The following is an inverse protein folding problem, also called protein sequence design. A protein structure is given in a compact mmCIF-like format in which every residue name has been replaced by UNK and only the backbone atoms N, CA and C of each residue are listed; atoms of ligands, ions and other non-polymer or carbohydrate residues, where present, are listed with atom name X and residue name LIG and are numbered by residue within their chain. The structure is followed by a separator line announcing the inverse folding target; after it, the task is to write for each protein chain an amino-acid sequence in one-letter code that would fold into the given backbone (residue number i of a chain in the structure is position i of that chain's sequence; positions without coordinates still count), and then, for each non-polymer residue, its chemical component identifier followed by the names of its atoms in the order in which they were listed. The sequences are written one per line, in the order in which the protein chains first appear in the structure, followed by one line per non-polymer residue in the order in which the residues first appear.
data_IF_104131250385
#
_entry.id   IF_104131250385
#
_cell.length_a   1.000
_cell.length_b   1.000
_cell.length_c   1.000
_cell.angle_alpha   90.00
_cell.angle_beta   90.00
_cell.angle_gamma   90.00
#
_symmetry.space_group_name_H-M   'P 1'
#
loop_
_entity.id
_entity.type
_entity.pdbx_description
1 polymer ?
#
# COMPACT_ATOMS: atom_id res chain seq x y z
N UNK A 1 29.58 -36.35 8.25
CA UNK A 1 30.41 -35.53 9.15
C UNK A 1 30.69 -34.13 8.68
N UNK A 2 31.02 -34.43 7.61
CA UNK A 2 31.04 -32.90 6.92
C UNK A 2 29.95 -31.81 6.77
N UNK A 3 28.49 -32.77 6.57
CA UNK A 3 27.41 -31.81 6.57
C UNK A 3 27.03 -30.97 7.65
N UNK A 4 27.61 -31.52 9.15
CA UNK A 4 27.31 -30.55 10.23
C UNK A 4 28.28 -29.78 10.30
N UNK A 5 29.55 -29.50 10.06
CA UNK A 5 31.03 -28.58 9.64
C UNK A 5 30.37 -27.66 8.82
N UNK A 6 29.60 -27.60 7.51
CA UNK A 6 29.38 -26.62 6.67
C UNK A 6 28.35 -25.93 7.22
N UNK A 7 26.84 -26.71 8.31
CA UNK A 7 25.84 -25.82 8.78
C UNK A 7 26.16 -24.67 9.97
N UNK A 8 27.51 -25.22 10.81
CA UNK A 8 28.40 -24.57 11.67
C UNK A 8 28.97 -23.09 11.32
N UNK A 9 29.59 -23.38 9.98
CA UNK A 9 30.29 -22.52 9.48
C UNK A 9 29.09 -21.06 8.82
N UNK A 10 27.82 -21.75 8.49
CA UNK A 10 27.20 -21.00 7.50
C UNK A 10 26.36 -20.30 9.00
N UNK A 11 26.01 -20.91 9.48
CA UNK A 11 25.90 -20.34 11.41
C UNK A 11 27.06 -19.08 11.68
N UNK A 12 27.84 -19.37 11.31
CA UNK A 12 28.97 -18.25 12.03
C UNK A 12 29.18 -17.06 11.06
N UNK A 13 29.13 -17.15 9.63
CA UNK A 13 28.87 -16.43 8.97
C UNK A 13 27.50 -15.52 9.04
N UNK A 14 26.93 -16.78 9.08
CA UNK A 14 25.06 -15.75 9.10
C UNK A 14 25.16 -14.57 10.39
N UNK A 15 25.67 -15.17 11.64
CA UNK A 15 25.66 -14.32 12.72
C UNK A 15 26.46 -13.34 12.48
N UNK A 16 28.09 -13.05 11.60
CA UNK A 16 28.72 -12.01 11.24
C UNK A 16 28.28 -11.20 10.78
N UNK A 17 27.13 -11.26 9.74
CA UNK A 17 26.55 -10.78 8.56
C UNK A 17 25.61 -10.25 9.78
N UNK A 18 24.92 -11.04 10.83
CA UNK A 18 23.92 -9.57 11.30
C UNK A 18 24.45 -8.93 12.39
N UNK A 19 25.50 -9.29 12.99
CA UNK A 19 26.33 -8.20 13.86
C UNK A 19 27.08 -7.08 13.17
N UNK A 20 27.37 -6.90 12.01
CA UNK A 20 27.82 -5.54 10.82
C UNK A 20 27.06 -4.91 10.71
N UNK A 21 26.94 -3.71 10.93
CA UNK A 21 26.18 -2.86 10.99
C UNK A 21 25.99 -2.30 9.73
N UNK A 22 26.80 -2.68 8.75
CA UNK A 22 26.88 -2.26 6.94
C UNK A 22 25.99 -3.30 6.58
N UNK A 23 25.10 -3.92 7.07
CA UNK A 23 24.13 -5.34 6.41
C UNK A 23 23.03 -4.91 6.79
N UNK A 24 22.44 -3.92 8.14
CA UNK A 24 21.72 -3.98 8.55
C UNK A 24 20.28 -3.24 7.93
N UNK A 25 20.94 -2.72 6.88
CA UNK A 25 19.85 -1.64 6.11
C UNK A 25 19.36 -3.21 5.48
N UNK A 26 20.04 -4.01 4.48
CA UNK A 26 19.18 -4.98 3.55
C UNK A 26 18.52 -6.47 4.23
N UNK A 27 19.20 -6.64 6.10
CA UNK A 27 18.26 -7.34 6.45
C UNK A 27 17.17 -6.40 7.10
N UNK A 28 16.91 -5.01 7.24
CA UNK A 28 16.15 -4.39 7.47
C UNK A 28 14.77 -4.89 6.13
N UNK A 29 15.65 -4.12 4.80
CA UNK A 29 15.06 -4.66 3.56
C UNK A 29 14.04 -5.49 3.45
N UNK A 30 14.29 -7.59 3.61
CA UNK A 30 14.34 -8.41 3.42
C UNK A 30 13.26 -8.60 4.99
N UNK A 31 13.13 -7.87 6.10
CA UNK A 31 12.28 -7.99 7.22
C UNK A 31 11.28 -7.46 6.97
N UNK A 32 11.16 -6.08 5.95
CA UNK A 32 10.53 -5.41 5.52
C UNK A 32 9.46 -6.33 3.87
N UNK A 33 10.37 -6.86 3.22
CA UNK A 33 9.57 -8.15 2.64
C UNK A 33 8.61 -9.09 3.02
N UNK A 34 9.29 -9.80 3.84
CA UNK A 34 8.42 -10.36 4.56
C UNK A 34 7.60 -9.95 5.68
N UNK A 35 7.28 -8.67 6.24
CA UNK A 35 6.46 -8.58 6.94
C UNK A 35 4.72 -7.85 6.00
N UNK A 36 5.53 -7.23 4.77
CA UNK A 36 4.61 -6.91 3.75
C UNK A 36 3.92 -8.07 3.22
N UNK A 37 4.65 -9.55 2.86
CA UNK A 37 3.81 -10.46 2.74
C UNK A 37 2.67 -10.91 3.89
N UNK A 38 3.22 -10.76 4.69
CA UNK A 38 2.48 -11.48 5.74
C UNK A 38 1.12 -10.47 6.26
N UNK A 39 1.37 -9.42 5.86
CA UNK A 39 0.30 -8.07 6.34
C UNK A 39 -0.27 -8.16 5.36
N UNK A 40 -0.15 -7.74 3.50
CA UNK A 40 -0.60 -8.26 2.28
C UNK A 40 -1.80 -9.27 2.49
N UNK A 41 -1.30 -10.25 2.59
CA UNK A 41 -2.14 -12.22 2.82
C UNK A 41 -3.01 -11.54 3.82
N UNK A 42 -2.57 -11.08 5.24
CA UNK A 42 -3.74 -11.20 6.26
C UNK A 42 -5.01 -10.31 5.74
N UNK A 43 -5.05 -9.32 5.63
CA UNK A 43 -5.51 -8.35 4.53
C UNK A 43 -6.88 -8.32 3.71
N UNK A 44 -6.00 -8.93 2.60
CA UNK A 44 -6.13 -9.13 1.22
C UNK A 44 -7.42 -10.63 1.10
N UNK A 45 -6.86 -11.45 1.71
CA UNK A 45 -7.41 -12.84 2.05
C UNK A 45 -8.84 -12.93 2.33
N UNK A 46 -9.20 -12.19 3.42
CA UNK A 46 -10.37 -12.52 4.01
C UNK A 46 -11.32 -11.29 2.97
N UNK A 47 -10.84 -10.12 2.34
CA UNK A 47 -11.76 -9.38 1.51
C UNK A 47 -11.70 -10.30 0.03
N UNK A 48 -11.11 -10.73 -0.26
CA UNK A 48 -11.10 -11.51 -1.36
C UNK A 48 -12.09 -12.85 -1.46
N UNK A 49 -12.01 -13.33 0.05
CA UNK A 49 -12.41 -14.40 0.38
C UNK A 49 -14.20 -14.17 -0.14
N UNK A 50 -14.43 -13.18 0.60
CA UNK A 50 -15.68 -12.50 0.88
C UNK A 50 -16.39 -11.97 -0.58
N UNK A 51 -15.84 -11.14 -1.31
CA UNK A 51 -16.18 -10.69 -2.28
C UNK A 51 -16.37 -12.03 -3.28
N UNK A 52 -15.26 -12.34 -3.47
CA UNK A 52 -15.67 -13.64 -4.24
C UNK A 52 -17.20 -14.97 -4.58
N UNK A 53 -16.85 -15.46 -2.87
CA UNK A 53 -17.90 -15.86 -2.51
C UNK A 53 -19.16 -15.84 -2.71
N UNK A 54 -19.30 -14.12 -2.49
CA UNK A 54 -20.93 -13.28 -2.90
C UNK A 54 -21.16 -13.06 -4.26
N UNK A 55 -20.32 -12.23 -5.02
CA UNK A 55 -20.30 -11.69 -6.13
C UNK A 55 -19.58 -12.35 -6.85
N UNK A 56 -18.70 -13.49 -6.74
CA UNK A 56 -17.86 -14.38 -8.05
C UNK A 56 -18.70 -15.17 -8.68
N UNK A 57 -18.64 -15.42 -9.79
CA UNK A 57 -19.20 -16.12 -11.22
C UNK A 57 -17.87 -17.05 -10.93
N UNK A 58 -18.70 -18.60 -11.38
CA UNK A 58 -17.79 -19.86 -11.91
C UNK A 58 -17.96 -20.74 -10.67
N UNK A 59 -16.99 -22.08 -10.92
CA UNK A 59 -16.69 -23.53 -10.31
C UNK A 59 -16.37 -22.80 -8.78
N UNK A 60 -16.43 -23.46 -7.48
CA UNK A 60 -15.81 -23.60 -6.28
C UNK A 60 -14.01 -23.18 -6.44
N UNK A 61 -13.48 -24.19 -7.34
CA UNK A 61 -12.31 -24.62 -8.01
C UNK A 61 -11.65 -23.29 -8.09
N UNK A 62 -12.58 -22.28 -9.26
CA UNK A 62 -12.11 -21.13 -9.84
C UNK A 62 -12.17 -20.08 -8.91
N UNK A 63 -13.06 -20.31 -8.23
CA UNK A 63 -13.11 -18.91 -6.98
C UNK A 63 -11.50 -19.32 -5.87
N UNK A 64 -11.34 -20.27 -5.66
CA UNK A 64 -10.21 -20.37 -4.81
C UNK A 64 -9.10 -20.41 -5.59
N UNK A 65 -8.44 -21.11 -6.55
CA UNK A 65 -7.45 -19.74 -7.79
C UNK A 65 -7.89 -18.67 -7.52
N UNK A 66 -9.01 -17.52 -8.10
CA UNK A 66 -8.75 -16.26 -7.96
C UNK A 66 -8.59 -15.33 -6.66
N UNK A 67 -8.83 -16.26 -5.47
CA UNK A 67 -8.70 -15.80 -4.44
C UNK A 67 -7.00 -15.47 -3.89
N UNK A 68 -6.70 -16.90 -4.37
CA UNK A 68 -5.23 -17.02 -4.08
C UNK A 68 -4.45 -16.11 -4.73
N UNK A 69 -4.78 -16.48 -6.17
CA UNK A 69 -4.30 -15.10 -6.65
C UNK A 69 -3.98 -13.98 -6.72
N UNK A 70 -5.23 -13.65 -6.05
CA UNK A 70 -5.37 -11.72 -6.07
C UNK A 70 -4.80 -11.70 -4.68
N UNK A 71 -4.42 -12.82 -3.36
CA UNK A 71 -3.88 -12.50 -2.60
C UNK A 71 -2.35 -12.32 -2.39
N UNK A 72 -1.69 -13.18 -3.43
CA UNK A 72 -0.56 -13.53 -3.68
C UNK A 72 -0.05 -12.49 -4.34
N UNK A 73 -0.67 -11.74 -5.19
CA UNK A 73 -0.60 -10.44 -6.68
C UNK A 73 -0.61 -8.95 -5.55
N UNK A 74 -1.25 -9.08 -4.47
CA UNK A 74 -0.94 -8.05 -3.19
C UNK A 74 -0.08 -7.85 -2.80
N UNK A 75 0.33 -9.22 -1.77
CA UNK A 75 0.96 -9.52 -0.60
C UNK A 75 2.63 -9.49 -1.55
N UNK A 76 2.57 -9.98 -2.82
CA UNK A 76 4.01 -9.98 -3.36
C UNK A 76 4.42 -8.33 -4.25
N UNK A 77 3.23 -7.59 -4.06
CA UNK A 77 3.48 -6.18 -4.61
C UNK A 77 4.44 -5.11 -3.43
N UNK A 78 3.12 -5.86 -2.12
CA UNK A 78 3.94 -5.28 -0.89
C UNK A 78 4.63 -5.47 -0.26
N UNK A 79 5.34 -6.84 -0.65
CA UNK A 79 6.09 -6.86 0.34
C UNK A 79 7.73 -5.72 -0.82
N UNK A 80 7.41 -6.32 -2.21
CA UNK A 80 8.48 -5.65 -2.85
C UNK A 80 8.89 -4.11 -3.22
N UNK A 81 7.86 -3.82 -2.61
CA UNK A 81 7.64 -2.24 -2.43
C UNK A 81 8.04 -1.93 -0.68
N UNK A 82 8.07 -2.85 0.42
CA UNK A 82 8.24 -2.94 1.35
C UNK A 82 9.99 -2.59 1.42
N UNK A 83 10.61 -4.24 0.10
CA UNK A 83 12.11 -4.52 0.25
C UNK A 83 12.77 -2.75 -0.68
N UNK A 84 12.13 -2.43 -1.52
CA UNK A 84 13.13 -1.42 -2.48
C UNK A 84 12.77 -0.11 -1.57
N UNK A 85 11.62 0.33 -0.96
CA UNK A 85 11.74 1.74 -0.22
C UNK A 85 12.66 1.66 1.11
N UNK A 86 12.85 0.40 1.84
CA UNK A 86 14.01 0.33 3.19
C UNK A 86 15.49 0.41 2.27
N UNK A 87 15.61 -0.52 0.95
CA UNK A 87 16.98 -0.69 0.31
C UNK A 87 17.51 0.59 0.11
N UNK A 88 16.46 1.49 -0.42
CA UNK A 88 16.50 2.85 -0.91
C UNK A 88 16.75 3.71 -0.20
N UNK A 89 16.25 3.68 1.24
CA UNK A 89 16.15 4.45 2.72
C UNK A 89 18.25 4.28 3.05
N UNK A 90 18.55 2.92 3.18
CA UNK A 90 19.79 2.54 3.74
C UNK A 90 20.42 3.06 2.42
N UNK A 91 20.78 3.02 1.48
CA UNK A 91 21.49 3.53 0.26
C UNK A 91 21.48 4.70 0.53
N UNK A 92 20.66 5.65 0.60
CA UNK A 92 20.39 7.11 0.77
C UNK A 92 21.47 7.57 2.12
N UNK A 93 20.79 6.88 3.65
CA UNK A 93 21.80 7.53 4.58
C UNK A 93 23.19 7.01 4.18
N UNK A 94 23.42 5.93 3.55
CA UNK A 94 25.13 5.38 3.52
C UNK A 94 25.70 6.61 2.50
N UNK A 95 25.22 6.78 1.43
CA UNK A 95 25.65 8.16 0.26
C UNK A 95 25.49 9.46 0.96
N UNK A 96 24.59 9.87 1.91
CA UNK A 96 24.31 11.31 2.60
C UNK A 96 24.74 11.48 3.88
N UNK A 97 25.00 10.51 4.43
CA UNK A 97 24.77 10.39 6.17
C UNK A 97 23.31 9.76 6.97
N UNK A 98 23.52 9.81 7.75
CA UNK A 98 22.18 9.24 9.22
C UNK A 98 21.67 10.39 9.58
N UNK A 99 21.08 11.59 8.06
CA UNK A 99 20.31 12.37 8.74
C UNK A 99 18.96 11.95 8.35
N UNK A 100 17.62 12.05 9.18
CA UNK A 100 16.50 11.41 9.36
C UNK A 100 15.66 12.77 8.62
N UNK A 101 16.32 13.21 7.27
CA UNK A 101 16.16 14.28 6.59
C UNK A 101 14.27 14.24 6.22
N UNK A 102 13.45 14.75 5.94
CA UNK A 102 12.00 13.88 5.78
C UNK A 102 12.25 14.00 3.86
N UNK A 103 13.33 14.22 3.11
CA UNK A 103 13.34 14.36 2.00
C UNK A 103 13.87 13.01 1.50
N UNK A 104 15.01 12.10 2.35
CA UNK A 104 15.31 11.09 2.25
C UNK A 104 14.48 10.11 1.79
N UNK A 105 13.15 10.31 2.75
CA UNK A 105 12.42 8.93 2.77
C UNK A 105 11.23 9.40 1.69
N UNK A 106 11.10 10.88 1.65
CA UNK A 106 9.77 11.15 0.59
C UNK A 106 10.95 10.72 -0.89
N UNK A 107 12.30 10.57 -1.21
CA UNK A 107 12.76 10.36 -2.28
C UNK A 107 12.59 8.71 -2.59
N UNK A 108 13.14 8.20 -1.20
CA UNK A 108 13.38 6.75 -1.09
C UNK A 108 11.88 6.09 -1.84
N UNK A 109 10.89 7.00 -0.73
CA UNK A 109 9.22 6.51 -1.36
C UNK A 109 8.53 6.50 -2.44
N UNK A 110 9.24 7.80 -3.03
CA UNK A 110 9.41 8.05 -4.58
C UNK A 110 9.89 7.00 -5.19
N UNK A 111 10.99 7.04 -5.84
CA UNK A 111 12.19 5.94 -6.32
C UNK A 111 10.87 4.48 -6.35
N UNK A 112 10.59 3.98 -4.98
CA UNK A 112 9.77 2.47 -4.83
C UNK A 112 8.46 2.49 -5.73
N UNK A 113 7.54 3.79 -5.17
CA UNK A 113 6.58 3.96 -5.93
C UNK A 113 6.64 3.69 -7.54
N UNK A 114 7.50 4.39 -7.91
CA UNK A 114 7.39 4.73 -9.60
C UNK A 114 8.16 3.16 -9.93
N UNK A 115 8.98 2.30 -9.46
CA UNK A 115 9.26 1.19 -9.73
C UNK A 115 7.91 -0.07 -9.90
N UNK A 116 7.77 0.10 -8.80
CA UNK A 116 6.30 -0.80 -8.27
C UNK A 116 5.35 -0.64 -8.67
N UNK A 117 4.74 0.53 -8.64
CA UNK A 117 3.72 1.07 -8.80
C UNK A 117 3.45 1.84 -10.10
N UNK A 118 4.09 1.68 -11.46
CA UNK A 118 4.01 2.66 -12.47
C UNK A 118 2.45 2.18 -13.42
N UNK A 119 2.12 0.93 -13.25
CA UNK A 119 1.16 0.67 -14.45
C UNK A 119 0.06 0.74 -13.93
N UNK A 120 -1.18 1.80 -15.05
CA UNK A 120 -2.65 1.52 -14.37
C UNK A 120 -3.45 0.35 -14.58
N UNK A 121 -3.11 -0.26 -13.19
CA UNK A 121 -4.29 -1.31 -13.46
C UNK A 121 -4.88 -1.01 -12.12
N UNK A 122 -6.10 -1.82 -12.34
CA UNK A 122 -7.08 -1.87 -11.18
C UNK A 122 -6.33 -2.45 -9.53
N UNK A 123 -5.64 -2.65 -9.22
CA UNK A 123 -4.52 -2.61 -8.05
C UNK A 123 -3.60 -1.30 -7.64
N UNK A 124 -3.07 -1.44 -8.62
CA UNK A 124 -2.48 0.16 -8.39
C UNK A 124 -2.93 1.43 -8.28
N UNK A 125 -4.27 1.32 -8.70
CA UNK A 125 -5.36 2.29 -9.10
C UNK A 125 -6.06 2.43 -7.66
N UNK A 126 -6.19 1.18 -7.37
CA UNK A 126 -6.93 0.79 -5.82
C UNK A 126 -6.05 1.36 -4.77
N UNK A 127 -4.61 1.37 -4.89
CA UNK A 127 -3.16 1.91 -3.47
C UNK A 127 -3.69 3.12 -3.37
N UNK A 128 -3.79 3.47 -4.69
CA UNK A 128 -3.88 5.44 -5.23
C UNK A 128 -4.53 6.22 -4.50
N UNK A 129 -6.13 5.65 -4.78
CA UNK A 129 -7.31 5.61 -4.40
C UNK A 129 -7.46 5.80 -3.04
N UNK A 130 -6.95 4.50 -2.41
CA UNK A 130 -6.98 4.68 -1.19
C UNK A 130 -6.14 5.44 -0.41
N UNK A 131 -4.87 5.88 -1.10
CA UNK A 131 -3.52 6.45 -0.04
C UNK A 131 -4.03 8.32 -0.30
N UNK A 132 -4.13 8.26 -1.21
CA UNK A 132 -4.52 10.44 -1.75
C UNK A 132 -5.35 10.95 -0.41
N UNK A 133 -6.56 10.10 -0.50
CA UNK A 133 -7.78 11.08 0.40
C UNK A 133 -6.84 11.00 1.95
N UNK A 134 -6.08 10.17 2.06
CA UNK A 134 -5.63 9.95 3.64
C UNK A 134 -3.79 10.74 4.03
N UNK A 135 -3.66 10.62 2.46
CA UNK A 135 -2.35 11.76 3.13
C UNK A 135 -3.07 13.18 2.62
N UNK A 136 -3.93 13.85 2.00
CA UNK A 136 -3.99 14.89 1.87
C UNK A 136 -4.73 15.06 3.39
N UNK A 137 -5.81 14.27 4.10
CA UNK A 137 -6.01 14.53 5.78
C UNK A 137 -4.85 14.25 6.19
N UNK A 138 -3.93 13.51 6.60
CA UNK A 138 -2.70 13.90 6.99
C UNK A 138 -1.93 15.08 6.96
N UNK A 139 -2.15 15.73 5.78
CA UNK A 139 -1.30 17.27 5.17
C UNK A 139 -2.15 17.84 5.82
N UNK A 140 -3.67 17.98 5.81
CA UNK A 140 -4.43 18.85 6.56
C UNK A 140 -4.52 19.15 8.30
N UNK A 141 -4.06 17.60 8.72
CA UNK A 141 -3.49 17.40 10.30
C UNK A 141 -2.63 18.09 10.59
N UNK A 142 -1.55 18.16 9.74
CA UNK A 142 0.17 18.70 10.19
C UNK A 142 0.10 19.80 9.94
N UNK A 143 -0.41 20.77 8.96
CA UNK A 143 -0.93 22.09 8.89
C UNK A 143 -1.27 22.89 10.17
N UNK A 144 -2.75 22.05 10.28
CA UNK A 144 -3.72 22.53 12.13
C UNK A 144 -2.55 22.22 12.67
N UNK A 145 -1.39 21.04 12.81
CA UNK A 145 -0.99 21.11 14.50
C UNK A 145 0.25 22.03 14.29
N UNK A 146 0.89 23.12 12.79
CA UNK A 146 1.41 23.48 12.82
C UNK A 146 0.94 24.98 13.22
N UNK A 147 -0.56 24.96 13.53
CA UNK A 147 -0.83 26.44 13.41
C UNK A 147 -1.36 27.52 12.73
N UNK A 148 -0.86 26.82 11.35
CA UNK A 148 -0.90 27.41 9.92
C UNK A 148 -2.54 27.65 9.99
N UNK A 149 -3.10 26.99 10.03
CA UNK A 149 -4.88 27.41 9.68
C UNK A 149 -5.46 27.69 11.32
N UNK A 150 -6.33 28.64 10.93
CA UNK A 150 -7.08 28.97 12.03
C UNK A 150 -7.78 28.40 12.52
N UNK A 151 -7.97 27.98 14.27
CA UNK A 151 -8.62 27.08 14.85
C UNK A 151 -10.03 26.68 14.98
N UNK A 152 -10.65 27.70 14.40
CA UNK A 152 -12.21 27.52 13.39
C UNK A 152 -12.47 26.58 12.48
N UNK A 153 -11.68 26.03 11.53
CA UNK A 153 -11.38 25.38 10.42
C UNK A 153 -10.99 23.60 11.20
N UNK A 154 -12.14 23.50 12.17
CA UNK A 154 -11.76 22.31 12.66
C UNK A 154 -12.61 21.24 11.27
N UNK A 155 -11.57 20.12 11.88
CA UNK A 155 -12.19 18.45 10.46
C UNK A 155 -13.23 18.44 11.11
N UNK A 156 -14.05 18.47 12.20
CA UNK A 156 -15.30 18.08 11.89
C UNK A 156 -16.36 19.42 11.72
N UNK A 157 -15.76 20.25 11.07
CA UNK A 157 -17.06 21.51 10.79
C UNK A 157 -16.95 21.03 9.46
N UNK A 158 -15.62 20.92 8.46
CA UNK A 158 -15.46 21.12 7.53
C UNK A 158 -15.71 19.63 6.35
N UNK A 159 -15.88 18.36 7.11
CA UNK A 159 -15.48 17.44 6.94
C UNK A 159 -17.81 16.72 6.63
N UNK A 160 -18.19 16.99 6.81
CA UNK A 160 -19.72 16.82 5.84
C UNK A 160 -20.09 17.61 4.68
N UNK A 161 -19.46 18.48 4.62
CA UNK A 161 -19.50 20.15 3.45
C UNK A 161 -18.75 19.00 2.42
N UNK A 162 -17.46 18.66 2.77
CA UNK A 162 -16.66 17.85 1.86
C UNK A 162 -17.68 16.67 1.28
N UNK A 163 -17.72 15.64 2.66
CA UNK A 163 -18.95 15.01 1.85
C UNK A 163 -19.70 14.80 1.16
N UNK A 164 -20.66 15.84 1.44
CA UNK A 164 -21.68 16.25 0.61
C UNK A 164 -21.46 16.32 -1.15
N UNK A 165 -20.73 17.35 -1.05
CA UNK A 165 -20.26 17.88 -1.90
C UNK A 165 -19.04 16.93 -3.13
N UNK A 166 -18.89 15.99 -2.58
CA UNK A 166 -18.20 14.89 -3.68
C UNK A 166 -19.17 13.67 -3.80
N UNK A 167 -19.99 13.38 -3.20
CA UNK A 167 -21.13 12.23 -3.17
C UNK A 167 -21.90 12.78 -4.15
N UNK A 168 -22.80 14.43 -3.94
CA UNK A 168 -23.46 15.12 -5.04
C UNK A 168 -22.59 14.97 -6.67
N UNK A 169 -21.04 15.50 -6.10
CA UNK A 169 -20.74 15.46 -7.42
C UNK A 169 -20.10 13.52 -7.99
N UNK A 170 -20.44 12.74 -7.37
CA UNK A 170 -19.89 11.47 -7.90
C UNK A 170 -21.72 11.00 -8.78
N UNK A 171 -22.61 11.70 -8.02
CA UNK A 171 -23.90 11.34 -8.48
C UNK A 171 -24.18 11.84 -9.54
N UNK A 172 -24.28 13.15 -9.72
CA UNK A 172 -24.19 13.95 -10.97
C UNK A 172 -23.41 13.44 -11.95
N UNK A 173 -21.89 12.94 -11.49
CA UNK A 173 -21.17 12.62 -13.11
C UNK A 173 -22.10 11.06 -13.89
N UNK A 174 -22.35 10.34 -12.78
CA UNK A 174 -23.38 9.05 -12.67
C UNK A 174 -24.39 9.28 -13.74
N UNK A 175 -25.41 10.13 -13.22
CA UNK A 175 -26.49 10.14 -14.25
C UNK A 175 -26.12 11.08 -15.41
N UNK A 176 -25.51 11.86 -15.47
CA UNK A 176 -24.84 12.64 -16.76
C UNK A 176 -23.92 11.89 -17.63
N UNK A 177 -22.93 11.47 -17.14
CA UNK A 177 -22.25 10.29 -18.34
C UNK A 177 -21.14 9.36 -17.40
N UNK A 178 -21.87 8.41 -17.09
CA UNK A 178 -21.24 7.45 -16.26
C UNK A 178 -19.83 6.66 -16.55
N UNK A 179 -19.52 6.85 -18.02
CA UNK A 179 -18.23 5.83 -18.58
C UNK A 179 -17.18 6.92 -18.00
N UNK A 180 -17.26 7.66 -17.61
CA UNK A 180 -16.10 8.69 -17.06
C UNK A 180 -15.81 8.48 -15.35
N UNK A 181 -16.74 7.49 -15.09
CA UNK A 181 -16.65 7.04 -13.51
C UNK A 181 -15.87 5.59 -13.42
N UNK A 182 -14.93 5.61 -12.11
CA UNK A 182 -14.33 4.73 -11.95
C UNK A 182 -15.41 2.82 -12.01
N UNK A 183 -14.93 1.77 -12.85
CA UNK A 183 -15.99 1.15 -12.65
C UNK A 183 -16.80 0.24 -11.66
N UNK A 184 -15.84 0.75 -10.43
CA UNK A 184 -16.26 -0.33 -9.10
C UNK A 184 -17.88 1.10 -8.89
N UNK A 185 -17.88 1.79 -9.26
CA UNK A 185 -18.07 3.02 -8.58
C UNK A 185 -19.60 2.76 -9.41
N UNK A 186 -19.22 2.82 -10.73
CA UNK A 186 -20.53 2.78 -12.01
C UNK A 186 -21.51 1.65 -11.27
N UNK A 187 -20.81 0.71 -10.98
CA UNK A 187 -21.12 -0.53 -10.62
C UNK A 187 -22.10 -0.88 -9.22
N UNK A 188 -21.70 -0.26 -8.43
CA UNK A 188 -22.32 -0.08 -6.77
C UNK A 188 -23.67 0.71 -7.14
N UNK A 189 -23.59 2.04 -8.00
CA UNK A 189 -25.15 3.15 -8.16
C UNK A 189 -25.83 2.20 -8.81
N UNK A 190 -25.27 1.40 -9.86
CA UNK A 190 -26.40 0.46 -11.26
C UNK A 190 -26.98 -0.02 -10.12
N UNK A 191 -25.88 -1.24 -9.31
CA UNK A 191 -27.07 -1.92 -8.23
C UNK A 191 -27.79 -1.54 -7.34
N UNK A 192 -28.01 -0.03 -6.73
CA UNK A 192 -28.43 0.58 -6.01
C UNK A 192 -29.44 1.46 -6.61
N UNK A 193 -29.29 2.15 -7.42
CA UNK A 193 -30.70 3.02 -8.11
C UNK A 193 -30.88 2.62 -9.93
N UNK A 194 -30.66 1.61 -10.55
CA UNK A 194 -31.20 0.82 -11.75
C UNK A 194 -31.97 -0.50 -11.50
N UNK A 195 -31.08 -1.29 -10.63
CA UNK A 195 -31.50 -2.71 -10.53
C UNK A 195 -32.67 -3.04 -9.31
#
# INVERSE_FOLDING_TARGET
MEDVVGGAELIKQLNAIIADKDYHWILAAVKGFRNGLVYGARIRFPHALVITFLFGKGTVRQKLITIVRHTRTHAWNLGKFAFTYKFCCGGLNALFGDDKAGWQILLAGFIAANFQLHEMNAINSQILFYLLPRGIFGLFRLISKKGWISPGLTQKRVFPYVNACVLSFCLWLFFYDPDVLQPSVIASFEYLYND
#
